data_IF_230711559111
#
_entry.id   IF_230711559111
#
_cell.length_a   1.000
_cell.length_b   1.000
_cell.length_c   1.000
_cell.angle_alpha   90.00
_cell.angle_beta   90.00
_cell.angle_gamma   90.00
#
_symmetry.space_group_name_H-M   'P 1'
#
loop_
_entity.id
_entity.type
_entity.pdbx_description
1 polymer ?
#
# COMPACT_ATOMS: atom_id res chain seq x y z
N UNK A 1 -10.51 0.27 11.50
CA UNK A 1 -11.17 0.52 10.13
C UNK A 1 -10.56 1.73 9.05
N UNK A 2 -9.48 2.41 9.63
CA UNK A 2 -9.11 3.45 9.04
C UNK A 2 -8.32 3.36 8.66
N UNK A 3 -7.25 2.00 9.12
CA UNK A 3 -6.44 1.30 8.25
C UNK A 3 -6.93 0.96 6.88
N UNK A 4 -7.93 0.62 6.65
CA UNK A 4 -8.09 0.18 5.58
C UNK A 4 -7.98 1.26 4.39
N UNK A 5 -9.23 2.49 4.94
CA UNK A 5 -9.07 3.32 3.70
C UNK A 5 -7.80 4.18 3.82
N UNK A 6 -7.00 4.13 4.39
CA UNK A 6 -5.68 4.22 4.76
C UNK A 6 -4.60 3.56 3.27
N UNK A 7 -5.00 2.25 3.39
CA UNK A 7 -4.31 1.31 1.96
C UNK A 7 -4.57 1.17 1.46
N UNK A 8 -5.92 1.23 0.89
CA UNK A 8 -6.49 1.88 -0.23
C UNK A 8 -6.10 3.35 -1.10
N UNK A 9 -6.20 4.51 0.28
CA UNK A 9 -5.24 5.44 -0.65
C UNK A 9 -3.64 5.41 -1.08
N UNK A 10 -3.03 4.70 -0.20
CA UNK A 10 -1.59 4.30 -0.36
C UNK A 10 -1.76 3.37 -2.09
N UNK A 11 -2.72 2.48 -1.90
CA UNK A 11 -2.09 1.88 -3.31
C UNK A 11 -2.86 2.42 -4.58
N UNK A 12 -4.21 3.78 -4.49
CA UNK A 12 -4.22 4.34 -5.40
C UNK A 12 -3.36 5.43 -5.61
N UNK A 13 -2.64 5.93 -4.57
CA UNK A 13 -1.35 6.94 -5.09
C UNK A 13 -0.35 6.14 -5.53
N UNK A 14 0.83 5.03 -5.77
CA UNK A 14 1.13 4.10 -5.74
C UNK A 14 0.70 3.68 -7.36
N UNK A 15 -0.70 3.16 -7.92
CA UNK A 15 -1.37 2.92 -8.91
C UNK A 15 -0.74 3.92 -9.79
N UNK A 16 -1.50 5.18 -9.39
CA UNK A 16 -1.46 6.36 -10.44
C UNK A 16 0.28 6.84 -10.89
N UNK A 17 1.00 6.88 -9.57
CA UNK A 17 3.03 7.04 -9.88
C UNK A 17 3.39 5.43 -11.01
N UNK A 18 2.74 4.66 -10.82
CA UNK A 18 3.26 3.77 -11.53
C UNK A 18 2.69 3.52 -13.54
N UNK A 19 1.17 4.48 -13.20
CA UNK A 19 0.77 4.86 -14.94
C UNK A 19 2.10 5.71 -15.09
N UNK A 20 2.02 6.94 -14.49
CA UNK A 20 2.62 8.08 -14.53
C UNK A 20 4.00 7.78 -15.26
N UNK A 21 5.02 6.62 -14.68
CA UNK A 21 6.35 6.43 -14.70
C UNK A 21 6.18 5.55 -15.61
N UNK A 22 5.54 4.48 -16.12
CA UNK A 22 5.01 3.54 -17.02
C UNK A 22 5.66 2.28 -16.40
N UNK A 23 5.81 1.90 -15.24
CA UNK A 23 5.97 0.96 -14.30
C UNK A 23 4.68 -0.27 -14.84
N UNK A 24 5.20 -1.65 -14.50
CA UNK A 24 4.41 -2.77 -14.80
C UNK A 24 4.20 -3.21 -13.65
N UNK A 25 5.40 -3.15 -12.72
CA UNK A 25 5.29 -3.89 -11.47
C UNK A 25 6.24 -3.58 -9.88
N UNK A 26 5.65 -3.59 -8.89
CA UNK A 26 6.40 -3.20 -7.64
C UNK A 26 6.91 -4.01 -7.20
N UNK A 27 8.05 -4.17 -6.81
CA UNK A 27 8.69 -5.52 -5.96
C UNK A 27 8.63 -4.95 -4.30
N UNK A 28 8.85 -3.93 -3.56
CA UNK A 28 8.88 -3.45 -2.32
C UNK A 28 8.49 -1.80 -2.33
N UNK A 29 7.46 -1.70 -1.22
CA UNK A 29 7.41 -0.43 -0.93
C UNK A 29 7.40 -0.49 0.40
N UNK A 30 8.58 1.00 1.30
CA UNK A 30 8.51 1.30 2.40
C UNK A 30 7.69 2.02 2.96
N UNK A 31 7.02 2.39 4.13
CA UNK A 31 5.70 2.47 4.58
C UNK A 31 6.76 3.40 5.50
N UNK A 32 6.61 4.81 5.39
CA UNK A 32 7.11 5.70 6.79
C UNK A 32 5.76 6.37 7.77
N UNK A 33 5.41 6.37 8.62
CA UNK A 33 4.46 6.97 9.09
C UNK A 33 5.31 7.43 10.79
N UNK A 34 3.97 8.60 11.26
CA UNK A 34 4.56 9.57 12.02
C UNK A 34 3.78 8.61 13.33
N UNK A 35 4.81 8.96 14.71
CA UNK A 35 4.46 8.13 15.93
C UNK A 35 3.22 8.40 16.40
N UNK A 36 2.92 9.30 16.06
CA UNK A 36 1.56 10.12 16.86
C UNK A 36 -0.01 9.63 15.67
N UNK A 37 0.60 8.59 15.05
CA UNK A 37 -0.93 7.88 14.00
C UNK A 37 -0.71 6.55 14.88
N UNK A 38 -1.93 7.40 15.89
CA UNK A 38 -2.12 5.67 16.04
C UNK A 38 -2.91 4.58 15.37
N UNK A 39 -1.49 3.62 15.08
CA UNK A 39 -2.01 2.63 13.55
C UNK A 39 -1.85 1.50 14.18
N UNK A 40 -3.12 0.84 14.10
CA UNK A 40 -2.24 -0.98 14.09
C UNK A 40 -1.50 -1.25 12.56
N UNK A 41 -0.70 -1.19 12.84
CA UNK A 41 0.02 -1.61 11.38
C UNK A 41 -0.02 -3.11 11.07
N UNK A 42 -0.62 -4.17 12.29
CA UNK A 42 -0.50 -5.83 11.60
C UNK A 42 -2.26 -5.16 10.77
N UNK A 43 -3.29 -4.40 10.90
CA UNK A 43 -4.16 -4.32 10.10
C UNK A 43 -4.23 -3.67 9.04
N UNK A 44 -3.11 -2.43 8.78
CA UNK A 44 -2.39 -1.81 7.75
C UNK A 44 -2.09 -2.57 6.69
N UNK A 45 -0.91 -3.39 7.52
CA UNK A 45 -0.68 -4.51 6.18
C UNK A 45 -1.09 -5.66 5.95
N UNK A 46 -2.23 -6.30 6.84
CA UNK A 46 -3.29 -7.63 5.96
C UNK A 46 -4.02 -6.60 5.35
N UNK A 47 -4.58 -5.16 5.19
CA UNK A 47 -5.75 -4.38 4.17
C UNK A 47 -4.91 -4.19 3.08
N UNK A 48 -3.52 -3.64 2.81
CA UNK A 48 -2.13 -3.68 1.75
C UNK A 48 -2.33 -4.67 1.13
N UNK A 49 -1.66 -6.12 2.05
CA UNK A 49 -2.05 -7.47 1.05
C UNK A 49 -3.02 -7.86 0.83
N UNK A 50 -4.40 -7.56 1.18
CA UNK A 50 -5.71 -8.17 0.91
C UNK A 50 -6.18 -7.51 -0.42
N UNK A 51 -6.09 -6.05 -0.28
CA UNK A 51 -6.60 -4.79 -1.61
C UNK A 51 -5.66 -5.14 -2.11
N UNK A 52 -4.22 -5.31 -2.51
CA UNK A 52 -3.05 -5.66 -3.61
C UNK A 52 -3.20 -7.10 -4.63
N UNK A 53 -4.14 -7.59 -3.97
CA UNK A 53 -3.83 -9.50 -4.57
C UNK A 53 -4.46 -8.75 -6.38
N UNK A 54 -5.31 -7.76 -6.10
CA UNK A 54 -6.06 -7.85 -7.49
C UNK A 54 -5.76 -6.11 -8.20
N UNK A 55 -4.18 -6.34 -8.56
CA UNK A 55 -3.63 -4.89 -8.85
C UNK A 55 -2.42 -5.52 -9.54
N UNK A 56 -1.35 -4.46 -10.36
CA UNK A 56 -0.21 -5.03 -10.64
C UNK A 56 0.75 -4.85 -9.23
N UNK A 57 0.88 -5.12 -7.99
CA UNK A 57 1.54 -5.02 -6.71
C UNK A 57 0.88 -6.22 -6.10
N UNK A 58 0.29 -7.47 -6.51
CA UNK A 58 -0.17 -8.60 -5.91
C UNK A 58 1.24 -9.26 -5.01
N UNK A 59 2.79 -8.76 -6.24
CA UNK A 59 3.59 -9.73 -5.42
C UNK A 59 4.73 -8.60 -4.82
N UNK A 60 4.25 -7.70 -4.48
CA UNK A 60 4.87 -6.66 -3.94
C UNK A 60 5.14 -6.85 -2.42
N UNK A 61 6.07 -6.86 -1.66
CA UNK A 61 6.27 -6.53 -0.21
C UNK A 61 6.22 -5.26 0.18
N UNK A 62 5.08 -5.67 1.40
CA UNK A 62 4.76 -3.87 1.82
C UNK A 62 6.32 -4.22 3.41
N UNK A 63 6.80 -2.85 3.50
CA UNK A 63 7.47 -3.42 5.15
C UNK A 63 7.56 -1.70 5.74
#
# INVERSE_FOLDING_TARGET
>A
MHEWSLAEAILEGLTSLMKQEGMKKVSEVEILYGEMMELELDILKFALEELSKETPMKDTKFI
#
